data_IF_532101824873
#
_entry.id   IF_532101824873
#
_cell.length_a   1.000
_cell.length_b   1.000
_cell.length_c   1.000
_cell.angle_alpha   90.00
_cell.angle_beta   90.00
_cell.angle_gamma   90.00
#
_symmetry.space_group_name_H-M   'P 1'
#
loop_
_entity.id
_entity.type
_entity.pdbx_description
1 polymer ?
#
# COMPACT_ATOMS: atom_id res chain seq x y z
N UNK A 1 19.29 10.60 -9.90
CA UNK A 1 18.99 11.37 -8.65
C UNK A 1 17.52 11.25 -7.76
N UNK A 2 17.81 10.40 -6.92
CA UNK A 2 16.40 9.65 -6.72
C UNK A 2 16.67 9.81 -4.80
N UNK A 3 16.71 10.64 -4.54
CA UNK A 3 16.75 11.35 -2.57
C UNK A 3 16.23 12.64 -2.52
N UNK A 4 15.66 13.21 -3.40
CA UNK A 4 15.44 14.99 -3.34
C UNK A 4 13.97 14.52 -2.92
N UNK A 5 13.14 13.92 -3.25
CA UNK A 5 11.09 14.03 -3.26
C UNK A 5 11.15 13.60 -1.79
N UNK A 6 11.14 13.21 -0.68
CA UNK A 6 10.98 13.15 0.54
C UNK A 6 11.13 14.80 0.88
N UNK A 7 12.11 15.43 0.74
CA UNK A 7 12.22 16.64 1.60
C UNK A 7 11.22 17.41 1.22
N UNK A 8 10.10 17.61 0.77
CA UNK A 8 9.27 18.70 -0.31
C UNK A 8 8.16 18.39 0.07
N UNK A 9 7.82 17.00 0.84
CA UNK A 9 6.42 17.18 1.79
C UNK A 9 5.96 18.21 2.75
N UNK A 10 5.34 19.24 2.88
CA UNK A 10 4.66 19.78 4.47
C UNK A 10 4.89 18.37 5.00
N UNK A 11 5.22 18.80 6.63
CA UNK A 11 5.00 18.48 7.73
C UNK A 11 4.31 17.75 7.97
N UNK A 12 2.82 18.57 7.42
CA UNK A 12 1.38 18.14 8.09
C UNK A 12 1.14 16.99 7.11
N UNK A 13 1.39 16.82 5.96
CA UNK A 13 1.49 15.56 4.69
C UNK A 13 2.20 14.56 5.03
N UNK A 14 3.24 14.75 5.51
CA UNK A 14 3.71 13.23 6.32
C UNK A 14 3.12 12.50 7.27
N UNK A 15 2.98 13.43 8.32
CA UNK A 15 2.10 12.74 9.70
C UNK A 15 0.92 11.96 8.84
N UNK A 16 0.06 13.01 7.77
CA UNK A 16 -1.23 12.21 7.50
C UNK A 16 -1.26 10.82 6.80
N UNK A 17 -0.11 10.85 5.81
CA UNK A 17 0.12 9.86 5.22
C UNK A 17 0.83 8.90 6.07
N UNK A 18 1.74 8.68 6.97
CA UNK A 18 2.15 7.40 8.21
C UNK A 18 0.38 7.40 9.02
N UNK A 19 -0.49 8.24 9.22
CA UNK A 19 -1.43 7.53 10.24
C UNK A 19 -2.52 7.12 8.78
N UNK A 20 -2.39 7.52 8.11
CA UNK A 20 -3.02 6.51 6.86
C UNK A 20 -2.19 5.31 6.41
N UNK A 21 -1.59 4.71 6.71
CA UNK A 21 -0.77 3.78 6.94
C UNK A 21 -0.85 2.90 7.62
N UNK A 22 -0.81 3.31 9.23
CA UNK A 22 -1.22 2.42 10.13
C UNK A 22 -2.70 2.17 10.56
N UNK A 23 -3.58 2.93 10.11
CA UNK A 23 -4.84 2.35 9.82
C UNK A 23 -5.33 1.55 8.99
N UNK A 24 -4.61 1.46 7.72
CA UNK A 24 -4.67 0.53 6.45
C UNK A 24 -3.99 -0.84 7.39
N UNK A 25 -2.97 -0.58 7.73
CA UNK A 25 -2.28 -1.67 8.25
C UNK A 25 -3.06 -2.28 9.85
N UNK A 26 -3.75 -1.53 10.70
CA UNK A 26 -4.84 -1.96 11.09
C UNK A 26 -6.56 -2.24 10.81
N UNK A 27 -6.73 -1.95 9.48
CA UNK A 27 -7.84 -2.20 9.19
C UNK A 27 -8.78 -1.03 9.12
N UNK A 28 -8.69 0.02 10.22
CA UNK A 28 -9.41 0.89 10.31
C UNK A 28 -10.08 1.89 9.36
N UNK A 29 -11.08 1.23 8.96
CA UNK A 29 -11.97 2.09 7.68
C UNK A 29 -12.21 3.34 8.18
N UNK A 30 -12.47 3.79 8.85
CA UNK A 30 -12.68 5.17 9.45
C UNK A 30 -11.82 6.40 9.38
N UNK A 31 -10.54 5.85 9.89
CA UNK A 31 -9.26 6.25 9.95
C UNK A 31 -9.04 6.84 8.47
N UNK A 32 -8.61 5.65 7.80
CA UNK A 32 -8.37 5.80 6.30
C UNK A 32 -9.06 6.47 5.41
N UNK A 33 -10.48 6.63 5.62
CA UNK A 33 -11.46 7.31 5.00
C UNK A 33 -11.08 8.92 5.64
N UNK A 34 -10.95 9.09 6.74
CA UNK A 34 -10.26 10.20 7.19
C UNK A 34 -8.98 11.00 6.79
N UNK A 35 -8.33 9.91 6.48
CA UNK A 35 -6.67 10.22 6.09
C UNK A 35 -6.97 11.01 4.96
N UNK A 36 -7.60 10.13 4.07
CA UNK A 36 -7.39 10.13 2.70
C UNK A 36 -8.36 11.42 2.24
N UNK A 37 -9.33 12.06 3.20
CA UNK A 37 -10.22 13.17 2.92
C UNK A 37 -9.52 14.23 3.59
N UNK A 38 -8.50 13.94 3.86
CA UNK A 38 -7.57 15.34 4.45
C UNK A 38 -6.50 15.35 3.78
N UNK A 39 -6.54 14.55 2.40
CA UNK A 39 -5.41 14.66 1.47
C UNK A 39 -4.10 13.92 1.39
N UNK A 40 -3.83 12.66 2.25
CA UNK A 40 -2.77 11.95 2.46
C UNK A 40 -2.86 11.49 1.15
N UNK A 41 -1.42 11.46 0.53
CA UNK A 41 -1.30 10.34 -0.34
C UNK A 41 -1.24 8.98 -0.49
N UNK A 42 -2.33 8.22 -0.71
CA UNK A 42 -2.54 7.14 -0.96
C UNK A 42 -1.53 6.13 -1.27
N UNK A 43 -0.74 6.64 -2.39
CA UNK A 43 0.64 6.09 -2.60
C UNK A 43 1.53 6.03 -2.03
N UNK A 44 1.66 6.35 -0.82
CA UNK A 44 2.75 7.06 -0.07
C UNK A 44 3.75 5.85 0.49
N UNK A 45 5.40 5.61 0.03
CA UNK A 45 5.50 4.78 0.69
C UNK A 45 6.11 4.51 1.61
N UNK A 46 5.94 3.91 2.70
CA UNK A 46 6.75 3.98 4.33
C UNK A 46 8.10 3.82 4.05
N UNK A 47 8.99 4.62 4.26
CA UNK A 47 10.27 4.26 4.38
C UNK A 47 10.81 3.49 5.48
N UNK A 48 10.26 3.76 6.27
CA UNK A 48 10.21 2.50 7.73
C UNK A 48 9.79 1.56 7.58
N UNK A 49 8.97 0.99 6.58
CA UNK A 49 8.13 -0.36 6.15
C UNK A 49 8.97 -0.88 5.14
N UNK A 50 10.36 -0.93 4.76
CA UNK A 50 10.60 -1.13 3.60
C UNK A 50 9.84 -0.46 2.22
N UNK A 51 9.11 0.31 2.57
CA UNK A 51 8.70 1.15 0.96
C UNK A 51 7.06 0.95 0.88
N UNK A 52 6.58 0.37 1.76
CA UNK A 52 5.01 -0.33 1.72
C UNK A 52 4.08 0.35 1.43
N UNK A 53 3.21 0.45 0.85
CA UNK A 53 2.30 1.90 0.55
C UNK A 53 0.99 1.36 1.70
N UNK A 54 0.23 2.26 1.74
CA UNK A 54 -0.91 1.47 3.08
C UNK A 54 -1.60 0.47 2.03
N UNK A 55 -1.86 0.15 0.82
CA UNK A 55 -2.28 -0.70 0.39
C UNK A 55 -1.77 -1.99 0.49
N UNK A 56 -0.14 -2.14 0.50
CA UNK A 56 0.51 -3.18 0.91
C UNK A 56 0.56 -3.56 2.20
N UNK A 57 0.43 -2.54 3.04
CA UNK A 57 -0.10 -2.42 4.42
C UNK A 57 -1.19 -3.78 5.02
N UNK A 58 -2.28 -2.93 3.99
CA UNK A 58 -3.62 -3.41 4.45
C UNK A 58 -3.21 -5.46 4.12
N UNK A 59 -2.96 -5.40 2.68
CA UNK A 59 -2.46 -6.63 1.79
C UNK A 59 -2.20 -7.42 3.11
N UNK A 60 -0.61 -7.10 3.73
CA UNK A 60 0.02 -8.25 4.30
C UNK A 60 -0.73 -8.32 5.40
N UNK A 61 -1.62 -7.32 5.95
CA UNK A 61 -2.35 -7.87 7.20
C UNK A 61 -3.46 -8.68 6.87
N UNK A 62 -3.79 -9.06 5.79
CA UNK A 62 -5.10 -9.33 5.62
C UNK A 62 -6.51 -8.66 5.63
N UNK A 63 -6.08 -7.30 5.78
CA UNK A 63 -7.52 -6.45 5.52
C UNK A 63 -8.32 -6.30 4.19
N UNK A 64 -9.24 -7.58 3.99
CA UNK A 64 -9.74 -7.11 2.88
C UNK A 64 -10.60 -5.70 2.38
N UNK A 65 -11.30 -5.82 3.41
CA UNK A 65 -12.19 -4.80 3.04
C UNK A 65 -11.45 -3.22 3.21
N UNK A 66 -10.72 -3.24 3.75
CA UNK A 66 -9.67 -1.85 3.52
C UNK A 66 -8.90 -1.70 2.25
N UNK A 67 -8.53 -3.14 2.00
CA UNK A 67 -7.73 -3.16 0.46
C UNK A 67 -8.70 -2.51 -0.40
N UNK A 68 -10.43 -3.23 -0.47
CA UNK A 68 -11.04 -2.78 -0.92
C UNK A 68 -11.76 -1.37 -1.47
N UNK A 69 -11.45 -0.32 -0.04
CA UNK A 69 -11.58 0.69 0.24
C UNK A 69 -10.50 1.81 -0.43
N UNK A 70 -9.64 0.81 -0.28
CA UNK A 70 -8.22 1.73 -1.12
C UNK A 70 -7.96 2.07 -2.77
N UNK A 71 -8.34 0.63 -2.93
CA UNK A 71 -8.64 0.49 -4.62
C UNK A 71 -9.73 1.01 -5.08
N UNK A 72 -10.85 1.24 -4.13
CA UNK A 72 -12.07 2.07 -4.83
C UNK A 72 -11.56 4.18 -4.80
N UNK A 73 -10.62 3.97 -3.65
CA UNK A 73 -10.27 5.41 -3.75
C UNK A 73 -9.11 5.78 -4.70
N UNK A 74 -8.34 4.45 -5.57
CA UNK A 74 -7.83 5.01 -6.45
C UNK A 74 -6.15 4.38 -5.92
N UNK A 75 -5.71 3.80 -5.32
CA UNK A 75 -4.50 3.39 -4.72
C UNK A 75 -3.69 2.39 -6.14
N UNK A 76 -2.95 2.62 -6.63
CA UNK A 76 -2.14 1.90 -7.36
C UNK A 76 -2.02 0.45 -7.23
N UNK A 77 -2.90 -0.42 -7.76
CA UNK A 77 -2.99 -1.76 -7.76
C UNK A 77 -1.36 -2.43 -7.90
N UNK A 78 -0.76 -2.14 -9.11
CA UNK A 78 0.51 -2.38 -9.26
C UNK A 78 1.54 -1.85 -9.05
N UNK A 79 1.46 -1.34 -7.65
CA UNK A 79 2.54 -0.40 -7.58
C UNK A 79 3.83 -1.36 -7.01
N UNK A 80 4.82 -1.33 -6.82
CA UNK A 80 5.65 -2.38 -6.47
C UNK A 80 6.76 -1.78 -5.03
N UNK A 81 7.91 -1.95 -4.10
CA UNK A 81 8.51 -1.53 -3.03
C UNK A 81 9.58 -0.53 -3.92
N UNK A 82 9.50 0.28 -3.84
CA UNK A 82 10.63 1.05 -4.23
C UNK A 82 12.30 0.45 -3.59
N UNK A 83 12.16 0.55 -2.13
CA UNK A 83 13.20 0.44 -1.52
C UNK A 83 13.93 -1.16 -0.94
N UNK A 84 13.48 -1.59 -1.66
CA UNK A 84 13.57 -3.34 -1.21
C UNK A 84 14.56 -3.93 -2.34
N UNK A 85 15.21 -4.91 -2.24
CA UNK A 85 15.71 -5.39 -3.22
C UNK A 85 15.14 -6.14 -3.70
N UNK A 86 13.77 -6.98 -3.44
CA UNK A 86 13.00 -7.87 -3.86
C UNK A 86 12.11 -6.56 -4.17
N UNK A 87 11.52 -6.92 -5.11
CA UNK A 87 10.48 -5.25 -5.59
C UNK A 87 8.82 -6.87 -5.12
N UNK A 88 7.90 -6.13 -4.15
CA UNK A 88 6.77 -6.76 -3.67
C UNK A 88 5.58 -5.96 -4.32
N UNK A 89 4.60 -6.01 -5.05
CA UNK A 89 3.53 -5.53 -5.05
C UNK A 89 2.36 -6.66 -3.74
N UNK A 90 1.20 -5.78 -4.07
CA UNK A 90 0.01 -5.81 -2.94
C UNK A 90 -0.39 -7.28 -3.16
N UNK A 91 -0.27 -8.13 -4.37
CA UNK A 91 -0.93 -9.19 -4.46
C UNK A 91 -0.03 -9.92 -4.42
N UNK A 92 1.07 -9.88 -4.47
CA UNK A 92 2.63 -10.77 -4.19
C UNK A 92 2.80 -11.16 -2.45
N UNK A 93 1.96 -9.85 -1.80
CA UNK A 93 2.32 -9.75 -0.07
C UNK A 93 0.82 -10.49 -0.01
N UNK A 94 -0.28 -10.42 -0.36
CA UNK A 94 -1.17 -10.97 0.16
C UNK A 94 -1.31 -12.87 -0.10
N UNK A 95 -0.63 -12.89 -1.11
CA UNK A 95 -0.20 -14.56 -1.59
C UNK A 95 0.91 -15.08 -0.88
N UNK A 96 1.74 -14.21 -0.49
CA UNK A 96 2.96 -14.75 0.55
C UNK A 96 2.54 -14.57 1.62
N UNK A 97 1.70 -14.27 2.71
CA UNK A 97 1.02 -13.96 4.15
C UNK A 97 -0.14 -15.23 4.27
N UNK A 98 -0.54 -15.80 2.80
CA UNK A 98 -1.78 -16.76 2.35
C UNK A 98 -3.05 -16.01 2.94
N UNK A 99 -3.57 -14.87 2.57
CA UNK A 99 -4.41 -13.70 2.64
C UNK A 99 -5.51 -14.20 1.28
N UNK A 100 -5.72 -15.01 1.56
CA UNK A 100 -6.62 -15.89 -0.13
C UNK A 100 -7.60 -14.83 -0.84
N UNK A 101 -8.54 -14.65 0.24
CA UNK A 101 -9.85 -13.51 0.22
C UNK A 101 -8.79 -12.11 -0.43
N UNK A 102 -8.20 -11.55 -0.03
CA UNK A 102 -7.47 -9.93 -0.62
C UNK A 102 -6.73 -10.32 -1.38
N UNK A 103 -5.81 -11.87 -2.26
CA UNK A 103 -5.54 -12.28 -3.55
C UNK A 103 -6.68 -11.98 -4.36
N UNK A 104 -7.49 -12.41 -4.06
CA UNK A 104 -8.84 -12.61 -4.75
C UNK A 104 -9.01 -11.46 -5.55
N UNK A 105 -9.56 -11.29 -4.25
CA UNK A 105 -9.92 -9.29 -4.81
C UNK A 105 -9.29 -8.40 -5.25
N UNK A 106 -7.45 -8.66 -5.24
CA UNK A 106 -6.67 -7.63 -6.20
C UNK A 106 -6.73 -8.44 -7.19
N UNK A 107 -6.91 -9.56 -7.56
CA UNK A 107 -6.92 -10.18 -9.10
C UNK A 107 -8.34 -9.86 -10.10
N UNK A 108 -9.43 -10.10 -8.90
CA UNK A 108 -10.60 -9.35 -9.32
C UNK A 108 -10.47 -7.59 -10.41
N UNK A 109 -9.61 -7.10 -9.16
CA UNK A 109 -9.28 -5.71 -9.58
C UNK A 109 -8.38 -5.89 -10.36
N UNK A 110 -8.02 -6.75 -11.01
CA UNK A 110 -6.94 -6.45 -12.31
C UNK A 110 -5.18 -6.37 -11.77
N UNK A 111 -5.03 -6.58 -11.03
CA UNK A 111 -3.43 -6.53 -10.36
C UNK A 111 -3.09 -7.77 -11.33
N UNK A 112 -1.57 -7.58 -12.10
CA UNK A 112 -1.04 -7.81 -12.31
C UNK A 112 -0.22 -9.30 -11.84
N UNK A 113 -0.57 -10.58 -12.50
CA UNK A 113 0.74 -11.60 -12.26
C UNK A 113 1.71 -11.49 -12.69
N UNK A 114 2.21 -11.07 -13.50
CA UNK A 114 3.44 -11.36 -14.25
C UNK A 114 4.12 -10.30 -13.57
N UNK A 115 4.28 -9.59 -12.23
CA UNK A 115 5.35 -9.29 -11.75
C UNK A 115 6.63 -10.15 -11.21
N UNK A 116 7.71 -10.39 -12.10
CA UNK A 116 8.49 -11.21 -11.59
C UNK A 116 9.22 -10.74 -10.17
N UNK A 117 9.04 -11.57 -9.07
CA UNK A 117 10.18 -11.09 -8.02
C UNK A 117 11.38 -11.44 -8.53
N UNK A 118 12.86 -10.82 -8.28
CA UNK A 118 13.97 -10.71 -8.48
C UNK A 118 14.61 -11.93 -8.44
N UNK A 119 13.44 -12.95 -8.22
CA UNK A 119 13.85 -14.19 -7.43
C UNK A 119 12.88 -15.73 -8.64
N UNK A 120 13.79 -15.47 -9.32
CA UNK A 120 13.25 -16.49 -11.00
C UNK A 120 12.13 -17.39 -10.90
#
# INVERSE_FOLDING_TARGET
>A
ELIVSSYFMAPNNLVLCQKLWQAAYNGDNEEVTKCLDDGADINWPNQNWSGFTPLMAASREGKTETVKLLLDRGADINRITDYTIVKNSALMIAVFWGHDATAELLLERGADVNFKTTQG
#
